data_IF_912256833013
#
_entry.id   IF_912256833013
#
_cell.length_a   1.000
_cell.length_b   1.000
_cell.length_c   1.000
_cell.angle_alpha   90.00
_cell.angle_beta   90.00
_cell.angle_gamma   90.00
#
_symmetry.space_group_name_H-M   'P 1'
#
loop_
_entity.id
_entity.type
_entity.pdbx_description
1 polymer ?
#
# COMPACT_ATOMS: atom_id res chain seq x y z
N UNK A 1 6.49 -14.19 14.17
CA UNK A 1 5.81 -14.73 12.69
C UNK A 1 5.35 -13.16 11.87
N UNK A 2 6.27 -13.31 11.00
CA UNK A 2 5.52 -11.74 10.22
C UNK A 2 5.09 -11.79 9.22
N UNK A 3 4.14 -12.04 9.42
CA UNK A 3 2.69 -12.19 7.99
C UNK A 3 3.14 -10.72 7.54
N UNK A 4 4.27 -11.00 6.50
CA UNK A 4 4.02 -9.87 5.35
C UNK A 4 2.99 -10.31 4.33
N UNK A 5 1.37 -9.95 4.48
CA UNK A 5 0.73 -9.57 3.96
C UNK A 5 1.24 -8.31 2.77
N UNK A 6 1.08 -8.80 1.61
CA UNK A 6 1.86 -8.32 0.33
C UNK A 6 0.34 -7.61 0.43
N UNK A 7 0.94 -5.87 -0.05
CA UNK A 7 -0.16 -4.98 -0.44
C UNK A 7 -1.13 -5.42 -1.70
N UNK A 8 -0.90 -6.49 -2.81
CA UNK A 8 -2.00 -6.67 -3.40
C UNK A 8 -3.07 -8.44 -3.08
N UNK A 9 -2.60 -8.68 -1.61
CA UNK A 9 -3.14 -9.92 -1.54
C UNK A 9 -3.79 -8.61 -0.01
N UNK A 10 -3.98 -7.58 -0.05
CA UNK A 10 -5.18 -6.74 0.34
C UNK A 10 -6.09 -6.37 0.14
N UNK A 11 -7.42 -6.84 0.33
CA UNK A 11 -8.53 -6.47 -0.68
C UNK A 11 -8.73 -4.67 -0.50
N UNK A 12 -8.34 -4.16 0.25
CA UNK A 12 -8.49 -2.71 0.67
C UNK A 12 -7.73 -1.76 -0.04
N UNK A 13 -6.19 -2.24 -0.72
CA UNK A 13 -5.56 -1.91 -1.25
C UNK A 13 -5.93 -0.89 -2.69
N UNK A 14 -5.78 0.23 -3.09
CA UNK A 14 -6.09 0.60 -3.89
C UNK A 14 -8.06 0.51 -4.03
N UNK A 15 -8.64 0.13 -3.44
CA UNK A 15 -9.84 0.53 -3.14
C UNK A 15 -10.29 1.75 -2.02
N UNK A 16 -9.94 1.12 -1.25
CA UNK A 16 -10.74 1.96 -0.25
C UNK A 16 -9.46 2.74 1.06
N UNK A 17 -8.21 1.73 1.06
CA UNK A 17 -6.66 2.24 1.68
C UNK A 17 -6.19 2.56 0.60
N UNK A 18 -6.33 4.04 0.22
CA UNK A 18 -5.45 4.84 -0.70
C UNK A 18 -4.50 5.93 0.31
N UNK A 19 -3.32 6.67 -0.38
CA UNK A 19 -3.15 7.90 0.48
C UNK A 19 -3.98 8.86 0.70
N UNK A 20 -5.29 9.67 0.41
CA UNK A 20 -6.14 10.29 0.91
C UNK A 20 -6.59 9.39 1.54
N UNK A 21 -7.46 8.13 1.92
CA UNK A 21 -8.04 7.72 2.71
C UNK A 21 -7.40 6.29 3.52
N UNK A 22 -6.09 6.32 3.97
CA UNK A 22 -5.55 5.41 4.65
C UNK A 22 -6.44 4.40 5.68
N UNK A 23 -6.45 3.14 5.62
CA UNK A 23 -7.11 2.34 6.50
C UNK A 23 -6.38 1.63 7.49
N UNK A 24 -4.87 2.00 7.26
CA UNK A 24 -3.98 1.48 8.39
C UNK A 24 -2.45 1.74 8.38
N UNK A 25 -1.63 1.56 8.89
CA UNK A 25 -0.06 2.52 9.01
C UNK A 25 0.61 1.61 8.09
N UNK A 26 0.58 1.12 7.40
CA UNK A 26 0.85 0.28 6.12
C UNK A 26 0.54 1.45 4.98
N UNK A 27 -0.46 2.05 4.76
CA UNK A 27 -0.39 3.12 3.75
C UNK A 27 0.07 4.67 4.23
N UNK A 28 -0.63 4.96 5.70
CA UNK A 28 -0.19 6.03 6.18
C UNK A 28 1.30 6.18 6.39
N UNK A 29 2.36 5.60 6.12
CA UNK A 29 4.17 5.53 6.74
C UNK A 29 4.61 5.61 5.18
N UNK A 30 4.95 6.50 5.20
CA UNK A 30 5.75 6.86 3.68
C UNK A 30 7.39 5.45 3.96
N UNK A 31 7.22 4.80 4.62
CA UNK A 31 7.92 3.22 4.78
C UNK A 31 7.29 2.53 4.09
N UNK A 32 5.63 2.65 4.76
CA UNK A 32 4.71 1.53 4.75
C UNK A 32 4.56 1.22 2.93
N UNK A 33 4.83 -0.56 3.41
CA UNK A 33 4.31 -0.79 1.54
C UNK A 33 3.59 -1.15 0.80
N UNK A 34 2.28 -0.75 0.98
CA UNK A 34 1.11 -0.25 0.60
C UNK A 34 1.43 1.26 -0.04
N UNK A 35 1.79 2.24 0.88
CA UNK A 35 2.26 3.56 0.08
C UNK A 35 3.32 3.64 -0.16
N UNK A 36 4.22 2.70 -0.53
CA UNK A 36 5.84 2.74 -1.89
C UNK A 36 4.80 1.86 -2.90
N UNK A 37 3.93 1.61 -2.47
CA UNK A 37 3.51 0.20 -3.80
C UNK A 37 2.55 1.03 -4.39
N UNK A 38 1.79 1.92 -3.78
CA UNK A 38 0.88 2.99 -4.53
C UNK A 38 1.37 4.12 -5.16
N UNK A 39 2.43 4.68 -4.85
CA UNK A 39 3.69 5.54 -5.47
C UNK A 39 4.15 5.15 -6.43
N UNK A 40 5.25 4.01 -6.69
CA UNK A 40 6.13 3.18 -7.44
C UNK A 40 5.43 2.96 -8.26
N UNK A 41 4.30 2.03 -7.99
CA UNK A 41 3.92 1.30 -8.94
C UNK A 41 2.38 1.77 -10.09
N UNK A 42 2.75 2.93 -9.60
CA UNK A 42 1.56 3.71 -10.60
C UNK A 42 2.48 4.80 -11.69
N UNK A 43 4.03 4.81 -11.54
CA UNK A 43 4.76 6.06 -12.48
C UNK A 43 5.88 5.07 -13.21
N UNK A 44 6.28 4.07 -13.04
CA UNK A 44 7.68 2.98 -13.19
C UNK A 44 7.28 1.91 -13.38
N UNK A 45 6.76 1.09 -14.84
CA UNK A 45 6.93 0.46 -15.54
C UNK A 45 8.08 0.60 -16.39
N UNK A 46 9.36 0.34 -15.91
CA UNK A 46 10.03 0.01 -17.77
C UNK A 46 10.89 -1.11 -17.38
#
# INVERSE_FOLDING_TARGET
>A
MVGKLYPYECKLFRKECTPINPIGPCMVSQEGTCSIYYKYHSDNDS
#
